data_IF_028420777094
#
_entry.id   IF_028420777094
#
_cell.length_a   1.000
_cell.length_b   1.000
_cell.length_c   1.000
_cell.angle_alpha   90.00
_cell.angle_beta   90.00
_cell.angle_gamma   90.00
#
_symmetry.space_group_name_H-M   'P 1'
#
loop_
_entity.id
_entity.type
_entity.pdbx_description
1 polymer ?
#
# COMPACT_ATOMS: atom_id res chain seq x y z
N UNK A 1 16.28 -9.53 -8.10
CA UNK A 1 14.61 -8.91 -8.72
C UNK A 1 14.85 -8.86 -9.90
N UNK A 2 13.78 -9.55 -10.94
CA UNK A 2 13.86 -9.40 -12.06
C UNK A 2 13.53 -8.10 -12.87
N UNK A 3 14.11 -7.60 -13.72
CA UNK A 3 13.96 -6.69 -14.51
C UNK A 3 13.04 -5.48 -14.65
N UNK A 4 12.79 -4.57 -14.58
CA UNK A 4 11.28 -3.93 -14.13
C UNK A 4 10.99 -4.03 -12.64
N UNK A 5 11.13 -4.55 -11.86
CA UNK A 5 10.72 -5.00 -10.76
C UNK A 5 11.57 -3.89 -9.62
N UNK A 6 10.52 -3.57 -8.42
CA UNK A 6 10.95 -2.71 -7.57
C UNK A 6 10.14 -3.09 -6.47
N UNK A 7 10.50 -2.28 -5.37
CA UNK A 7 10.07 -2.35 -4.06
C UNK A 7 9.04 -1.36 -4.00
N UNK A 8 7.86 -2.21 -3.53
CA UNK A 8 7.11 -0.62 -2.84
C UNK A 8 6.71 -1.07 -1.80
N UNK A 9 6.33 0.35 -1.14
CA UNK A 9 5.99 0.40 0.71
C UNK A 9 4.24 0.73 0.43
N UNK A 10 3.69 -0.63 1.15
CA UNK A 10 1.85 -0.10 1.12
C UNK A 10 1.46 -0.06 2.27
N UNK A 11 1.20 0.90 2.33
CA UNK A 11 0.40 1.40 4.38
C UNK A 11 -0.39 1.33 4.73
N UNK A 12 -1.59 0.41 5.12
CA UNK A 12 -3.20 0.20 5.06
C UNK A 12 -3.44 0.68 6.55
N UNK A 13 -4.54 1.17 6.19
CA UNK A 13 -4.88 2.02 7.74
C UNK A 13 -6.34 1.72 7.69
N UNK A 14 -7.31 2.02 8.85
CA UNK A 14 -9.04 2.43 8.72
C UNK A 14 -9.21 3.47 8.29
N UNK A 15 -10.27 3.74 8.40
CA UNK A 15 -11.20 4.92 7.59
C UNK A 15 -12.11 5.45 8.22
N UNK A 16 -12.18 6.72 8.90
CA UNK A 16 -13.19 7.23 9.14
C UNK A 16 -13.51 8.47 8.92
N UNK A 17 -15.00 8.85 8.49
CA UNK A 17 -15.84 10.33 7.46
C UNK A 17 -15.09 9.81 6.13
N UNK A 18 -14.42 9.01 5.69
CA UNK A 18 -13.81 8.82 4.55
C UNK A 18 -12.48 9.05 4.56
N UNK A 19 -11.47 9.45 5.71
CA UNK A 19 -10.22 9.69 5.81
C UNK A 19 -9.37 8.84 6.60
N UNK A 20 -8.13 8.60 5.96
CA UNK A 20 -7.73 7.79 7.09
C UNK A 20 -7.18 8.00 8.65
N UNK A 21 -7.82 7.16 9.25
CA UNK A 21 -7.49 7.07 10.69
C UNK A 21 -6.42 6.82 11.62
N UNK A 22 -6.17 5.71 11.07
CA UNK A 22 -4.97 5.18 11.75
C UNK A 22 -4.97 4.41 13.12
N UNK A 23 -6.08 4.33 13.20
CA UNK A 23 -6.10 3.67 14.73
C UNK A 23 -5.40 1.89 14.40
N UNK A 24 -5.44 1.26 13.82
CA UNK A 24 -4.80 0.64 13.26
C UNK A 24 -3.65 0.74 11.87
N UNK A 25 -2.78 0.31 11.62
CA UNK A 25 -1.68 0.37 10.15
C UNK A 25 -1.04 -1.05 10.50
N UNK A 26 -0.86 -1.57 8.91
CA UNK A 26 -0.51 -2.35 8.28
C UNK A 26 0.78 -2.56 7.36
N UNK A 27 1.47 -2.67 7.44
CA UNK A 27 2.85 -2.24 6.21
C UNK A 27 3.09 -3.65 5.85
N UNK A 28 3.66 -3.21 4.06
CA UNK A 28 4.27 -4.15 3.43
C UNK A 28 5.36 -3.51 2.78
N UNK A 29 6.45 -4.86 2.39
CA UNK A 29 6.92 -4.38 1.44
C UNK A 29 6.84 -5.18 0.06
N UNK A 30 6.47 -4.47 -0.92
CA UNK A 30 6.04 -5.59 -2.01
C UNK A 30 7.16 -5.24 -3.25
N UNK A 31 7.30 -6.27 -3.81
CA UNK A 31 7.97 -6.44 -5.21
C UNK A 31 7.04 -5.92 -6.04
N UNK A 32 6.79 -5.09 -7.01
CA UNK A 32 6.32 -5.13 -8.00
C UNK A 32 6.58 -4.19 -8.94
N UNK A 33 6.06 -4.12 -10.82
CA UNK A 33 6.72 -3.41 -11.46
C UNK A 33 6.16 -2.11 -11.49
N UNK A 34 4.81 -1.48 -11.15
CA UNK A 34 4.23 -0.37 -10.64
C UNK A 34 3.45 -0.72 -9.80
N UNK A 35 2.89 0.71 -9.41
CA UNK A 35 1.84 1.19 -8.25
C UNK A 35 0.62 -0.30 -8.28
N UNK A 36 -0.38 -0.07 -9.66
CA UNK A 36 -1.23 -1.38 -9.65
C UNK A 36 -0.95 -2.59 -9.83
N UNK A 37 0.70 -3.22 -9.61
CA UNK A 37 1.00 -4.42 -9.44
C UNK A 37 0.94 -4.81 -7.58
N UNK A 38 1.78 -3.58 -6.98
CA UNK A 38 1.70 -3.24 -5.85
C UNK A 38 0.64 -3.59 -4.83
N UNK A 39 -0.03 -3.09 -5.58
CA UNK A 39 -1.56 -2.96 -4.51
C UNK A 39 -2.58 -4.37 -4.75
N UNK A 40 -2.38 -4.99 -6.01
CA UNK A 40 -2.51 -6.10 -6.18
C UNK A 40 -2.33 -7.50 -5.66
N UNK A 41 -1.34 -7.70 -5.17
CA UNK A 41 -0.15 -8.19 -4.38
C UNK A 41 -0.95 -8.57 -2.91
N UNK A 42 -1.33 -7.12 -2.34
CA UNK A 42 -1.84 -6.58 -0.86
C UNK A 42 -3.17 -7.06 -1.13
N UNK A 43 -4.16 -6.80 -2.47
CA UNK A 43 -5.28 -7.04 -2.43
C UNK A 43 -5.65 -8.70 -2.44
N UNK A 44 -4.53 -9.43 -2.83
CA UNK A 44 -4.15 -10.92 -2.64
C UNK A 44 -4.28 -11.44 -1.32
N UNK A 45 -3.31 -10.54 -0.38
CA UNK A 45 -3.05 -10.87 1.32
C UNK A 45 -3.90 -10.91 1.76
N UNK A 46 -4.92 -9.45 1.47
CA UNK A 46 -6.37 -9.28 2.49
C UNK A 46 -7.36 -9.73 2.28
N UNK A 47 -7.78 -10.00 0.74
CA UNK A 47 -8.97 -10.19 0.01
C UNK A 47 -9.41 -9.02 0.17
N UNK A 48 -9.35 -7.50 0.17
CA UNK A 48 -9.90 -6.32 0.02
C UNK A 48 -10.03 -6.11 -1.67
N UNK A 49 -10.61 -5.60 -1.97
CA UNK A 49 -10.95 -5.19 -3.30
C UNK A 49 -10.78 -3.23 -3.46
N UNK A 50 -9.65 -2.59 -4.36
CA UNK A 50 -9.22 -1.27 -3.88
C UNK A 50 -9.61 -1.05 -5.11
N UNK A 51 -9.88 0.44 -5.23
CA UNK A 51 -9.68 1.55 -6.50
C UNK A 51 -9.06 2.75 -6.17
N UNK A 52 -8.59 3.23 -7.25
CA UNK A 52 -7.80 4.02 -7.03
C UNK A 52 -8.36 5.60 -6.71
N UNK A 53 -8.39 6.49 -5.27
CA UNK A 53 -8.71 7.28 -4.95
C UNK A 53 -7.83 8.59 -6.08
N UNK A 54 -6.73 8.74 -5.81
CA UNK A 54 -5.79 9.84 -6.33
C UNK A 54 -4.16 9.46 -6.77
N UNK A 55 -3.71 9.76 -7.43
CA UNK A 55 -2.37 9.52 -7.74
C UNK A 55 -1.80 10.98 -7.41
N UNK A 56 -0.46 11.53 -6.84
CA UNK A 56 0.38 12.43 -7.00
C UNK A 56 1.82 12.41 -7.62
N UNK A 57 1.71 11.04 -8.62
CA UNK A 57 3.18 11.05 -8.77
C UNK A 57 4.06 9.96 -8.18
N UNK A 58 4.28 10.32 -6.76
CA UNK A 58 4.98 9.81 -6.03
C UNK A 58 3.96 8.83 -4.98
N UNK A 59 3.33 8.85 -4.91
CA UNK A 59 2.41 8.10 -4.13
C UNK A 59 0.88 8.11 -4.35
N UNK A 60 0.33 6.68 -4.45
CA UNK A 60 -0.94 6.41 -4.92
C UNK A 60 -2.00 6.13 -3.67
N UNK A 61 -3.07 6.68 -3.28
CA UNK A 61 -4.11 5.74 -2.36
C UNK A 61 -5.35 5.49 -3.16
N UNK A 62 -5.16 4.40 -2.56
CA UNK A 62 -6.57 3.48 -3.10
C UNK A 62 -7.59 3.34 -1.84
N UNK A 63 -8.40 2.85 -2.23
CA UNK A 63 -9.91 3.10 -1.18
C UNK A 63 -10.74 1.42 -1.57
N UNK A 64 -10.76 0.78 -0.33
CA UNK A 64 -11.02 -0.62 -0.49
C UNK A 64 -12.90 0.01 -0.67
N UNK A 65 -13.34 -1.05 -1.32
CA UNK A 65 -14.68 -1.13 -1.68
C UNK A 65 -15.22 -1.75 -0.73
N UNK A 66 -16.53 -1.71 -0.56
CA UNK A 66 -17.48 -2.33 0.59
C UNK A 66 -16.42 -2.59 2.24
N UNK A 67 -15.57 -1.64 2.48
CA UNK A 67 -14.57 -1.78 3.73
C UNK A 67 -14.29 -0.56 4.11
N UNK A 68 -13.70 -0.07 5.36
CA UNK A 68 -13.65 1.15 5.98
C UNK A 68 -11.79 1.09 6.08
N UNK A 69 -11.12 1.04 4.72
CA UNK A 69 -9.94 0.94 4.72
C UNK A 69 -9.24 2.05 3.61
N UNK A 70 -8.52 2.41 3.90
CA UNK A 70 -7.59 2.84 2.73
C UNK A 70 -6.32 2.42 2.85
N UNK A 71 -5.68 2.51 1.51
CA UNK A 71 -3.93 2.10 1.49
C UNK A 71 -3.26 3.08 0.57
N UNK A 72 -2.48 3.83 1.16
CA UNK A 72 -1.21 4.41 0.55
C UNK A 72 -0.27 3.73 0.07
N UNK A 73 0.43 3.79 -1.61
CA UNK A 73 1.62 2.90 -2.23
C UNK A 73 2.65 4.30 -2.64
N UNK A 74 3.74 3.83 -2.23
CA UNK A 74 4.74 4.77 -2.79
C UNK A 74 6.09 3.67 -2.62
N UNK A 75 7.20 4.05 -3.58
CA UNK A 75 8.03 3.55 -4.00
C UNK A 75 9.05 3.78 -2.24
N UNK A 76 9.62 2.33 -2.39
CA UNK A 76 9.95 2.01 -1.18
C UNK A 76 11.28 2.58 -0.98
N UNK A 77 11.56 2.83 0.19
CA UNK A 77 12.85 4.20 0.36
C UNK A 77 13.43 3.94 2.00
N UNK A 78 14.44 3.18 2.31
CA UNK A 78 15.45 3.04 3.26
C UNK A 78 15.71 3.56 3.61
N UNK A 79 15.69 4.84 3.75
CA UNK A 79 15.36 5.94 4.28
C UNK A 79 14.70 6.59 5.27
N UNK A 80 13.89 6.45 5.11
CA UNK A 80 12.40 5.99 5.72
C UNK A 80 11.53 5.02 5.82
N UNK A 81 11.68 3.91 5.14
CA UNK A 81 10.65 2.73 5.51
C UNK A 81 11.75 1.57 6.32
N UNK A 82 13.39 1.70 6.40
CA UNK A 82 13.95 0.93 6.87
C UNK A 82 13.22 0.32 8.35
N UNK A 83 13.17 1.28 8.98
CA UNK A 83 12.96 1.23 10.45
C UNK A 83 11.63 1.14 10.94
N UNK A 84 10.18 0.79 10.30
CA UNK A 84 9.34 0.42 10.45
C UNK A 84 9.73 -1.47 10.65
N UNK A 85 8.77 -1.70 11.79
CA UNK A 85 8.28 -2.93 11.85
C UNK A 85 7.50 -3.64 12.06
N UNK A 86 7.70 -4.63 12.12
CA UNK A 86 6.13 -5.92 11.35
C UNK A 86 5.80 -5.52 10.09
N UNK A 87 7.02 -5.13 9.23
CA UNK A 87 6.53 -4.82 7.48
C UNK A 87 6.37 -6.38 6.92
N UNK A 88 5.43 -6.66 6.18
CA UNK A 88 5.14 -7.94 5.65
C UNK A 88 5.66 -7.99 4.49
N UNK A 89 6.59 -8.64 3.96
CA UNK A 89 7.08 -9.00 2.62
C UNK A 89 5.96 -9.99 1.39
N UNK A 90 6.00 -9.15 0.54
CA UNK A 90 5.51 -10.00 -0.41
C UNK A 90 5.54 -9.95 -2.35
#
# INVERSE_FOLDING_TARGET
MRKGQKFFFVELTDTFGGEANYSWVKRYKVTASSFNGAIRKVAKDTYYRFRKEYDTGDMVKYKAIGACVCAFVEEYNELCHADYSRVIEL
#
